data_IF_104480685309
#
_entry.id   IF_104480685309
#
_cell.length_a   1.000
_cell.length_b   1.000
_cell.length_c   1.000
_cell.angle_alpha   90.00
_cell.angle_beta   90.00
_cell.angle_gamma   90.00
#
_symmetry.space_group_name_H-M   'P 1'
#
loop_
_entity.id
_entity.type
_entity.pdbx_description
1 polymer ?
#
# COMPACT_ATOMS: atom_id res chain seq x y z
N UNK A 1 -16.60 30.04 -17.82
CA UNK A 1 -16.10 29.22 -16.29
C UNK A 1 -16.30 27.90 -16.73
N UNK A 2 -15.47 27.13 -16.78
CA UNK A 2 -15.72 25.53 -17.35
C UNK A 2 -15.77 25.00 -15.73
N UNK A 3 -17.00 24.41 -15.34
CA UNK A 3 -16.99 23.11 -14.19
C UNK A 3 -15.92 22.19 -14.32
N UNK A 4 -14.90 21.86 -13.49
CA UNK A 4 -14.33 21.03 -13.22
C UNK A 4 -15.07 20.02 -12.96
N UNK A 5 -15.62 18.30 -13.55
CA UNK A 5 -16.14 17.74 -12.91
C UNK A 5 -15.07 16.53 -12.76
N UNK A 6 -15.11 16.85 -10.93
CA UNK A 6 -14.43 15.56 -10.47
C UNK A 6 -15.26 14.28 -10.31
N UNK A 7 -14.93 13.00 -10.87
CA UNK A 7 -15.66 11.92 -11.43
C UNK A 7 -14.58 11.19 -10.09
N UNK A 8 -15.24 9.72 -9.76
CA UNK A 8 -14.84 8.82 -9.16
C UNK A 8 -14.61 7.96 -10.01
N UNK A 9 -13.65 6.78 -10.58
CA UNK A 9 -13.05 6.12 -11.52
C UNK A 9 -14.58 5.03 -11.70
N UNK A 10 -15.01 5.36 -13.21
CA UNK A 10 -16.12 4.22 -13.62
C UNK A 10 -14.93 3.25 -14.20
N UNK A 11 -15.97 1.93 -14.15
CA UNK A 11 -16.00 1.13 -15.02
C UNK A 11 -15.66 0.67 -16.03
N UNK A 12 -15.45 1.77 -17.16
CA UNK A 12 -14.55 1.62 -18.53
C UNK A 12 -13.71 2.53 -18.22
N UNK A 13 -13.36 3.24 -17.35
CA UNK A 13 -11.88 3.84 -16.99
C UNK A 13 -11.12 2.96 -16.52
N UNK A 14 -11.72 1.56 -15.48
CA UNK A 14 -11.02 0.66 -15.04
C UNK A 14 -10.63 -0.10 -16.03
N UNK A 15 -11.86 -0.61 -17.16
CA UNK A 15 -11.33 -1.89 -17.66
C UNK A 15 -10.31 -1.42 -19.25
N UNK A 16 -9.97 0.10 -18.88
CA UNK A 16 -9.18 0.71 -19.43
C UNK A 16 -7.47 0.35 -19.12
N UNK A 17 -7.45 0.03 -17.53
CA UNK A 17 -6.45 -0.43 -17.04
C UNK A 17 -6.24 -1.61 -17.28
N UNK A 18 -6.50 -2.46 -18.30
CA UNK A 18 -6.20 -3.76 -18.25
C UNK A 18 -5.45 -4.87 -16.85
N UNK A 19 -6.34 -5.03 -15.94
CA UNK A 19 -6.12 -5.29 -14.84
C UNK A 19 -6.72 -6.59 -14.12
N UNK A 20 -5.79 -7.40 -14.01
CA UNK A 20 -7.00 -8.68 -12.85
C UNK A 20 -6.92 -8.38 -11.64
N UNK A 21 -7.93 -8.94 -11.08
CA UNK A 21 -8.41 -9.59 -10.01
C UNK A 21 -8.20 -10.65 -9.53
N UNK A 22 -7.28 -11.71 -9.46
CA UNK A 22 -7.28 -12.94 -8.36
C UNK A 22 -8.04 -13.03 -7.27
N UNK A 23 -8.25 -14.02 -7.00
CA UNK A 23 -9.11 -14.48 -5.68
C UNK A 23 -7.89 -14.33 -4.53
N UNK A 24 -8.46 -13.39 -3.25
CA UNK A 24 -7.08 -13.43 -2.36
C UNK A 24 -6.94 -15.14 -2.19
N UNK A 25 -5.51 -14.67 -2.01
CA UNK A 25 -4.48 -15.86 -1.21
C UNK A 25 -4.12 -16.16 0.21
N UNK A 26 -4.23 -16.95 0.71
CA UNK A 26 -3.35 -17.24 2.03
C UNK A 26 -1.65 -16.32 2.23
N UNK A 27 -2.18 -15.76 3.33
CA UNK A 27 -0.57 -14.69 3.65
C UNK A 27 0.50 -15.77 3.80
N UNK A 28 0.61 -16.93 3.77
CA UNK A 28 1.72 -18.21 3.63
C UNK A 28 2.12 -18.14 2.24
N UNK A 29 1.71 -18.17 1.50
CA UNK A 29 1.97 -18.06 -0.43
C UNK A 29 2.69 -16.53 -0.89
N UNK A 30 2.30 -15.37 -0.06
CA UNK A 30 3.45 -14.83 -0.31
C UNK A 30 4.86 -14.72 -0.24
N UNK A 31 5.33 -14.03 -1.09
CA UNK A 31 6.71 -14.48 -1.49
C UNK A 31 6.98 -12.56 -1.66
N UNK A 32 7.21 -11.80 -0.84
CA UNK A 32 7.58 -10.39 -1.59
C UNK A 32 9.30 -10.46 -1.50
N UNK A 33 10.14 -11.67 -1.43
CA UNK A 33 11.75 -11.22 -0.56
C UNK A 33 12.11 -12.72 -0.91
N UNK A 34 13.77 -12.06 -0.56
CA UNK A 34 14.43 -13.62 -1.24
C UNK A 34 14.41 -14.62 -0.20
N UNK A 35 14.84 -15.89 0.44
CA UNK A 35 15.01 -16.88 1.00
C UNK A 35 15.79 -16.30 1.83
N UNK A 36 17.12 -15.79 1.59
CA UNK A 36 18.09 -14.84 2.69
C UNK A 36 17.23 -14.04 3.62
N UNK A 37 16.48 -13.15 2.72
CA UNK A 37 15.95 -11.65 3.67
C UNK A 37 15.09 -12.50 4.46
N UNK A 38 14.25 -13.47 4.02
CA UNK A 38 12.86 -14.21 4.83
C UNK A 38 14.02 -15.03 6.06
N UNK A 39 15.00 -15.51 6.29
CA UNK A 39 15.98 -16.13 7.05
C UNK A 39 16.35 -14.91 8.04
N UNK A 40 17.09 -13.81 7.61
CA UNK A 40 16.95 -12.52 8.22
C UNK A 40 15.42 -12.33 9.34
N UNK A 41 14.75 -12.00 8.86
CA UNK A 41 13.47 -11.59 9.20
C UNK A 41 12.96 -12.92 10.48
N UNK A 42 12.76 -14.03 10.11
CA UNK A 42 13.02 -14.66 10.80
C UNK A 42 14.04 -14.65 12.30
N UNK A 43 15.05 -14.82 11.83
CA UNK A 43 16.07 -14.73 12.85
C UNK A 43 15.93 -13.42 14.07
N UNK A 44 15.55 -11.84 13.15
CA UNK A 44 15.09 -10.61 13.46
C UNK A 44 14.16 -11.32 14.82
N UNK A 45 13.05 -11.30 14.05
CA UNK A 45 11.77 -11.16 14.68
C UNK A 45 11.43 -12.27 16.13
N UNK A 46 12.65 -14.07 16.30
CA UNK A 46 12.31 -14.57 16.95
C UNK A 46 13.46 -13.94 18.22
N UNK A 47 14.40 -13.32 18.10
CA UNK A 47 15.77 -12.92 18.81
C UNK A 47 14.84 -11.34 19.52
N UNK A 48 13.82 -10.92 19.13
CA UNK A 48 13.32 -9.78 19.91
C UNK A 48 12.42 -9.96 20.87
N UNK A 49 12.44 -9.90 22.29
CA UNK A 49 11.66 -10.14 23.01
C UNK A 49 10.53 -9.13 23.09
N UNK A 50 10.68 -8.04 22.49
CA UNK A 50 9.42 -6.90 22.80
C UNK A 50 8.41 -7.28 21.64
N UNK A 51 8.95 -8.34 20.52
CA UNK A 51 8.27 -8.94 19.67
C UNK A 51 7.34 -10.08 20.47
N UNK A 52 7.62 -10.88 20.37
CA UNK A 52 7.02 -12.25 21.41
C UNK A 52 6.42 -11.81 22.80
N UNK A 53 6.67 -10.55 23.47
CA UNK A 53 5.49 -10.09 23.98
C UNK A 53 4.35 -9.08 23.66
N UNK A 54 5.10 -8.93 22.35
CA UNK A 54 3.68 -8.81 21.42
C UNK A 54 2.63 -9.62 21.10
N UNK A 55 3.39 -10.85 20.40
CA UNK A 55 2.63 -12.28 20.09
C UNK A 55 1.80 -12.33 21.47
N UNK A 56 2.04 -12.47 22.70
CA UNK A 56 2.29 -13.24 23.67
C UNK A 56 0.82 -12.50 24.03
N UNK A 57 0.94 -11.11 24.30
CA UNK A 57 -0.39 -10.08 24.39
C UNK A 57 -1.33 -10.64 23.81
N UNK A 58 -1.20 -10.16 22.49
CA UNK A 58 -2.77 -11.17 21.23
C UNK A 58 -3.16 -12.04 21.93
N UNK A 59 -2.28 -13.17 21.88
CA UNK A 59 -2.62 -14.48 22.38
C UNK A 59 -3.24 -14.68 23.42
N UNK A 60 -3.00 -13.71 24.62
CA UNK A 60 -3.66 -13.76 25.59
C UNK A 60 -4.50 -12.94 25.90
N UNK A 61 -5.46 -11.65 25.21
CA UNK A 61 -6.24 -10.80 24.53
C UNK A 61 -5.78 -10.20 26.16
N UNK A 62 -4.76 -9.51 26.66
CA UNK A 62 -4.34 -9.04 27.58
C UNK A 62 -5.07 -7.22 27.35
N UNK A 63 -5.90 -6.78 28.57
CA UNK A 63 -6.08 -5.35 28.52
C UNK A 63 -5.61 -4.38 28.26
N UNK A 64 -4.42 -4.46 29.27
CA UNK A 64 -3.41 -3.79 29.70
C UNK A 64 -2.20 -4.26 29.64
N UNK A 65 -1.34 -4.26 28.59
CA UNK A 65 -0.29 -4.53 28.63
C UNK A 65 0.92 -4.01 29.00
N UNK A 66 1.67 -4.46 29.70
CA UNK A 66 2.68 -3.26 30.06
C UNK A 66 4.00 -3.31 29.08
N UNK A 67 3.88 -2.12 29.13
CA UNK A 67 4.35 -1.49 27.77
C UNK A 67 6.10 -1.65 28.16
N UNK A 68 6.78 -2.06 29.47
CA UNK A 68 8.12 -2.08 29.58
C UNK A 68 8.36 -3.46 28.88
N UNK A 69 7.40 -4.38 28.66
CA UNK A 69 8.06 -5.74 28.09
C UNK A 69 7.98 -5.73 26.88
N UNK A 70 6.80 -4.54 25.74
CA UNK A 70 6.68 -4.90 24.60
C UNK A 70 7.62 -3.99 23.87
N UNK A 71 8.40 -2.89 24.16
CA UNK A 71 9.51 -1.56 23.94
C UNK A 71 8.97 -1.30 22.83
N UNK A 72 9.41 -1.32 21.62
CA UNK A 72 8.74 -0.44 20.30
C UNK A 72 7.50 -0.98 20.28
N UNK A 73 7.20 -2.25 20.41
CA UNK A 73 5.69 -2.55 19.98
C UNK A 73 4.74 -1.66 20.84
N UNK A 74 4.84 -1.32 22.09
CA UNK A 74 4.01 -1.06 23.28
C UNK A 74 3.01 0.59 22.59
N UNK A 75 3.15 1.33 21.74
CA UNK A 75 2.44 2.40 21.15
C UNK A 75 1.35 1.58 19.99
N UNK A 76 2.44 0.82 18.95
CA UNK A 76 1.21 -0.09 18.11
C UNK A 76 0.33 -1.10 18.82
N UNK A 77 0.81 -2.15 20.23
CA UNK A 77 -0.31 -2.90 20.50
C UNK A 77 -1.48 -1.72 21.58
N UNK A 78 -0.98 -0.74 21.93
CA UNK A 78 -2.02 0.08 22.45
C UNK A 78 -3.21 0.40 21.26
N UNK A 79 -2.89 0.90 20.45
CA UNK A 79 -3.52 1.33 19.04
C UNK A 79 -4.56 0.13 18.97
N UNK A 80 -3.75 -0.59 18.49
CA UNK A 80 -4.64 -1.80 18.00
C UNK A 80 -6.21 -2.36 18.64
N UNK A 81 -5.51 -2.09 20.62
CA UNK A 81 -6.41 -2.58 21.59
C UNK A 81 -7.53 -1.10 21.43
N UNK A 82 -7.28 -0.49 21.04
CA UNK A 82 -8.19 1.20 21.18
C UNK A 82 -9.29 0.80 20.01
N UNK A 83 -8.76 0.37 18.89
CA UNK A 83 -8.87 -0.11 17.38
C UNK A 83 -9.61 -1.17 17.31
N UNK A 84 -9.75 -2.30 18.32
CA UNK A 84 -10.62 -3.30 18.40
C UNK A 84 -11.77 -2.58 19.22
N UNK A 85 -11.79 -2.00 20.42
CA UNK A 85 -12.69 -1.35 21.45
C UNK A 85 -13.71 -0.60 20.49
N UNK A 86 -13.14 0.44 19.36
CA UNK A 86 -13.87 1.23 18.43
C UNK A 86 -14.61 0.44 17.22
N UNK A 87 -14.23 -0.75 16.64
CA UNK A 87 -14.88 -0.77 15.54
C UNK A 87 -15.81 -1.10 15.26
N UNK A 88 -16.90 -1.37 16.16
CA UNK A 88 -18.07 -1.57 15.68
C UNK A 88 -18.94 0.05 15.97
N UNK A 89 -18.14 1.20 16.18
CA UNK A 89 -18.28 1.88 16.45
C UNK A 89 -17.99 3.19 15.63
N UNK A 90 -16.78 2.64 14.43
CA UNK A 90 -16.24 3.45 13.73
C UNK A 90 -17.04 3.58 12.52
N UNK A 91 -17.72 4.70 12.05
CA UNK A 91 -18.41 5.52 11.08
C UNK A 91 -18.07 4.58 9.68
N UNK A 92 -19.06 3.61 9.16
CA UNK A 92 -18.32 2.52 7.73
C UNK A 92 -18.53 3.46 6.44
N UNK A 93 -17.60 4.32 6.02
CA UNK A 93 -17.56 5.44 4.63
C UNK A 93 -16.56 4.64 3.98
N UNK A 94 -16.49 4.39 2.36
CA UNK A 94 -15.91 4.00 2.28
C UNK A 94 -15.58 5.48 0.97
N UNK A 95 -14.47 6.63 1.59
CA UNK A 95 -13.78 7.45 0.95
C UNK A 95 -13.36 7.23 0.06
N UNK A 96 -13.04 8.38 -1.65
CA UNK A 96 -12.83 8.21 -2.16
C UNK A 96 -11.26 8.81 -2.83
N UNK A 97 -10.05 8.19 -2.75
CA UNK A 97 -8.89 8.20 -2.97
C UNK A 97 -8.29 8.35 -4.27
N UNK A 98 -9.20 8.71 -5.52
CA UNK A 98 -8.49 8.61 -6.55
C UNK A 98 -9.56 9.67 -7.79
N UNK A 99 -8.89 10.61 -7.84
CA UNK A 99 -9.73 11.56 -8.92
C UNK A 99 -9.27 11.06 -9.79
N UNK A 100 -10.33 11.52 -11.38
CA UNK A 100 -10.35 11.37 -12.49
C UNK A 100 -10.90 12.99 -13.10
N UNK A 101 -9.78 13.30 -13.92
CA UNK A 101 -10.05 14.21 -14.62
C UNK A 101 -10.14 14.51 -15.91
N UNK A 102 -10.97 15.13 -16.70
CA UNK A 102 -11.42 14.97 -18.01
C UNK A 102 -10.25 15.92 -19.00
N UNK A 103 -9.69 15.37 -20.08
CA UNK A 103 -8.62 15.99 -20.74
C UNK A 103 -8.95 17.67 -21.29
N UNK A 104 -10.14 18.01 -21.35
CA UNK A 104 -10.50 19.17 -21.85
C UNK A 104 -10.25 20.68 -20.94
N UNK A 105 -9.32 20.71 -19.34
CA UNK A 105 -9.08 21.68 -18.84
C UNK A 105 -7.54 22.00 -18.99
N UNK A 106 -7.04 22.83 -19.07
CA UNK A 106 -5.94 23.68 -18.23
C UNK A 106 -5.93 23.05 -16.75
N UNK A 107 -4.45 22.52 -16.28
CA UNK A 107 -4.69 22.34 -14.67
C UNK A 107 -4.74 23.64 -13.94
N UNK A 108 -5.99 22.91 -12.81
CA UNK A 108 -6.76 24.15 -12.08
C UNK A 108 -5.86 24.07 -10.92
N UNK A 109 -5.10 25.01 -10.51
CA UNK A 109 -4.74 25.12 -9.41
C UNK A 109 -5.86 25.87 -8.36
N UNK A 110 -6.35 24.29 -7.94
CA UNK A 110 -8.07 24.98 -7.79
C UNK A 110 -8.50 23.80 -6.92
N UNK A 111 -8.16 23.77 -4.82
CA UNK A 111 -8.57 23.25 -3.77
C UNK A 111 -10.18 23.30 -4.62
N UNK A 112 -10.88 21.55 -4.76
CA UNK A 112 -12.18 21.78 -5.03
C UNK A 112 -12.97 20.71 -4.60
N UNK A 113 -13.06 20.50 -3.40
CA UNK A 113 -14.21 19.73 -2.82
C UNK A 113 -14.26 18.54 -2.25
N UNK A 114 -12.94 17.52 -2.27
CA UNK A 114 -13.96 16.29 -2.07
C UNK A 114 -12.80 16.00 -0.45
N UNK A 115 -13.90 14.62 0.58
CA UNK A 115 -13.52 14.30 1.69
C UNK A 115 -12.59 14.14 2.40
N UNK A 116 -12.01 14.98 3.24
CA UNK A 116 -10.89 15.00 4.46
C UNK A 116 -10.99 13.40 4.68
N UNK A 117 -9.93 12.46 4.93
CA UNK A 117 -9.67 11.41 5.61
C UNK A 117 -10.99 11.17 6.66
N UNK A 118 -11.45 10.39 7.20
CA UNK A 118 -12.30 10.42 7.79
C UNK A 118 -11.80 10.08 9.17
N UNK A 119 -12.08 10.32 10.34
CA UNK A 119 -11.80 10.36 11.73
C UNK A 119 -11.37 8.99 12.27
N UNK A 120 -12.24 7.63 11.72
CA UNK A 120 -11.90 6.31 11.52
C UNK A 120 -10.56 5.87 10.35
N UNK A 121 -10.57 6.62 9.78
CA UNK A 121 -9.48 6.06 8.77
C UNK A 121 -8.29 6.62 9.13
N UNK A 122 -8.09 7.89 10.26
CA UNK A 122 -7.19 8.76 10.50
C UNK A 122 -6.61 7.47 11.81
N UNK A 123 -7.64 7.26 12.58
CA UNK A 123 -7.68 5.77 13.74
C UNK A 123 -6.73 4.61 13.12
N UNK A 124 -7.73 4.13 12.11
CA UNK A 124 -6.70 2.91 11.66
C UNK A 124 -5.71 3.02 10.60
N UNK A 125 -5.43 4.26 10.07
CA UNK A 125 -4.33 4.59 9.68
C UNK A 125 -3.12 5.12 10.59
N UNK A 126 -3.19 5.97 11.83
CA UNK A 126 -2.26 5.94 13.24
C UNK A 126 -1.70 4.07 13.40
N UNK A 127 -2.46 3.50 14.36
CA UNK A 127 -2.79 2.17 14.56
C UNK A 127 -1.61 1.61 13.47
N UNK A 128 -1.60 1.04 12.30
CA UNK A 128 -1.04 0.31 11.29
C UNK A 128 0.05 1.56 11.09
N UNK A 129 0.42 2.74 10.85
CA UNK A 129 1.54 3.48 10.77
C UNK A 129 2.46 3.16 12.18
N UNK A 130 2.10 3.20 13.30
CA UNK A 130 2.85 2.54 14.68
C UNK A 130 3.93 1.23 14.54
N UNK A 131 2.57 0.14 14.21
CA UNK A 131 3.06 -1.19 13.69
C UNK A 131 4.08 -0.69 12.87
N UNK A 132 4.35 -0.83 11.73
CA UNK A 132 4.73 -0.38 10.60
C UNK A 132 6.45 0.32 11.54
N UNK A 133 6.18 1.54 11.91
CA UNK A 133 7.50 2.43 12.66
C UNK A 133 8.09 1.58 13.48
N UNK A 134 7.33 0.41 14.21
CA UNK A 134 7.69 -0.76 15.16
C UNK A 134 8.74 -1.27 14.63
N UNK A 135 8.52 -2.04 13.61
CA UNK A 135 9.42 -3.12 12.52
C UNK A 135 10.69 -2.40 11.87
N UNK A 136 10.45 -0.89 11.51
CA UNK A 136 11.38 0.03 11.03
C UNK A 136 12.72 0.25 12.21
N UNK A 137 12.32 0.55 13.56
CA UNK A 137 13.06 0.69 14.51
C UNK A 137 13.70 -0.31 15.11
N UNK A 138 12.87 -2.11 15.03
CA UNK A 138 13.61 -3.18 15.10
C UNK A 138 14.47 -3.39 14.41
N UNK A 139 14.49 -2.51 13.14
CA UNK A 139 15.93 -3.07 12.25
C UNK A 139 16.66 -2.00 11.87
N UNK A 140 16.99 -1.22 12.98
CA UNK A 140 17.52 0.23 13.40
C UNK A 140 17.83 0.99 11.99
N UNK A 141 17.07 0.95 10.94
CA UNK A 141 16.89 1.66 9.70
C UNK A 141 16.58 3.11 10.04
N UNK A 142 17.73 3.78 9.66
CA UNK A 142 17.26 5.49 9.78
C UNK A 142 17.14 5.73 7.76
N UNK A 143 17.46 4.92 6.51
CA UNK A 143 17.35 4.72 5.56
C UNK A 143 15.95 5.16 5.10
N UNK A 144 15.06 4.00 5.29
CA UNK A 144 13.69 3.75 4.95
C UNK A 144 12.81 4.39 6.11
N UNK A 145 12.26 4.90 5.63
CA UNK A 145 10.68 5.39 6.31
C UNK A 145 9.22 5.64 5.71
N UNK A 146 8.48 5.07 6.45
CA UNK A 146 6.84 5.79 6.41
C UNK A 146 6.80 7.53 6.07
N UNK A 147 6.09 7.98 5.45
CA UNK A 147 5.70 9.40 5.47
C UNK A 147 4.22 9.69 4.96
N UNK A 148 3.72 10.40 5.40
CA UNK A 148 2.58 11.30 4.90
C UNK A 148 2.78 12.12 3.46
N UNK A 149 2.51 11.02 2.70
CA UNK A 149 2.77 12.28 1.15
C UNK A 149 1.42 11.48 0.51
N UNK A 150 0.59 12.76 0.56
CA UNK A 150 -1.06 12.13 0.01
C UNK A 150 -0.63 12.44 -2.18
N UNK A 151 0.29 12.53 -2.85
CA UNK A 151 0.60 12.75 -4.38
C UNK A 151 1.96 12.44 -4.80
N UNK A 152 2.21 10.91 -3.94
CA UNK A 152 3.87 10.81 -4.18
C UNK A 152 4.48 10.25 -5.57
N UNK A 153 3.36 10.20 -6.53
CA UNK A 153 3.45 9.93 -8.10
C UNK A 153 3.13 11.63 -8.39
N UNK A 154 3.26 11.13 -10.21
CA UNK A 154 2.59 12.18 -11.38
C UNK A 154 1.30 11.79 -11.87
N UNK A 155 0.45 12.70 -11.75
CA UNK A 155 -0.54 12.25 -12.34
C UNK A 155 -0.55 11.20 -13.70
N UNK A 156 -0.93 10.18 -13.48
CA UNK A 156 -1.11 9.18 -14.29
C UNK A 156 -1.93 9.21 -15.66
N UNK A 157 -2.06 9.96 -16.85
CA UNK A 157 -2.03 9.86 -18.29
C UNK A 157 -3.06 8.86 -18.90
N UNK A 158 -4.34 8.89 -18.71
CA UNK A 158 -4.76 7.78 -19.68
C UNK A 158 -5.82 8.39 -21.09
N UNK A 159 -6.38 7.57 -21.70
CA UNK A 159 -6.77 7.78 -23.20
C UNK A 159 -7.95 9.05 -23.57
N UNK A 160 -8.80 8.98 -22.12
CA UNK A 160 -9.82 10.37 -22.02
C UNK A 160 -9.57 11.60 -20.83
N UNK A 161 -8.54 11.12 -20.01
CA UNK A 161 -8.20 11.92 -18.59
C UNK A 161 -7.09 11.79 -17.69
N UNK A 162 -6.54 12.37 -16.80
CA UNK A 162 -5.87 12.20 -15.66
C UNK A 162 -6.19 12.05 -14.79
N UNK A 163 -5.33 10.61 -13.74
CA UNK A 163 -5.89 10.10 -12.58
C UNK A 163 -4.50 10.95 -11.69
N UNK A 164 -5.22 11.36 -10.39
CA UNK A 164 -3.76 11.25 -10.06
C UNK A 164 -4.76 10.58 -8.53
N UNK A 165 -3.59 9.50 -8.05
CA UNK A 165 -3.68 9.08 -6.58
C UNK A 165 -3.66 9.18 -5.60
N UNK A 166 -4.29 9.38 -4.59
CA UNK A 166 -4.43 9.95 -3.49
C UNK A 166 -3.67 8.80 -2.42
N UNK A 167 -3.12 8.94 -1.81
CA UNK A 167 -2.82 7.45 -0.46
C UNK A 167 -2.53 8.51 0.59
N UNK A 168 -2.39 7.45 1.67
CA UNK A 168 -2.21 7.85 2.88
C UNK A 168 -1.02 7.93 3.57
N UNK A 169 -0.03 6.66 3.30
CA UNK A 169 1.71 7.03 3.39
C UNK A 169 2.04 6.60 2.33
N UNK A 170 3.65 6.51 2.64
CA UNK A 170 4.18 6.37 1.38
C UNK A 170 5.70 5.27 2.42
N UNK A 171 5.95 4.18 2.01
CA UNK A 171 7.39 3.70 2.35
C UNK A 171 8.26 4.74 1.29
N UNK A 172 9.43 5.03 2.17
CA UNK A 172 10.33 5.58 1.03
C UNK A 172 11.55 5.64 1.97
N UNK A 173 12.52 5.81 0.70
CA UNK A 173 14.35 6.06 1.07
C UNK A 173 14.16 7.49 1.12
N UNK A 174 14.92 7.80 2.30
CA UNK A 174 15.09 8.95 3.02
C UNK A 174 15.76 10.09 2.08
N UNK A 175 16.48 9.53 1.10
CA UNK A 175 17.75 9.80 0.65
C UNK A 175 17.31 10.38 -0.88
N UNK A 176 17.19 8.97 -1.48
CA UNK A 176 16.27 9.80 -2.98
C UNK A 176 14.98 9.88 -3.23
N UNK A 177 14.06 9.78 -1.54
CA UNK A 177 12.60 9.93 -2.12
C UNK A 177 11.88 8.81 -3.28
N UNK A 178 12.40 8.13 -3.53
CA UNK A 178 12.12 6.77 -3.96
C UNK A 178 11.09 5.69 -3.41
N UNK A 179 10.04 5.83 -3.51
CA UNK A 179 8.75 4.76 -2.84
C UNK A 179 9.06 3.38 -2.93
N UNK A 180 8.61 2.15 -1.63
CA UNK A 180 8.67 1.26 -1.76
C UNK A 180 7.52 0.27 -1.75
N UNK A 181 6.78 1.19 -0.93
CA UNK A 181 5.36 0.48 -0.75
C UNK A 181 4.19 1.68 -0.60
N UNK A 182 2.95 1.30 -0.84
CA UNK A 182 1.94 2.62 -0.49
C UNK A 182 1.34 2.02 1.19
N UNK A 183 0.79 2.82 1.77
CA UNK A 183 -0.47 2.85 2.26
C UNK A 183 -1.55 3.13 2.04
N UNK A 184 -2.25 1.94 2.64
CA UNK A 184 -3.93 2.11 2.33
C UNK A 184 -5.02 2.17 3.27
N UNK A 185 -5.69 3.20 3.67
CA UNK A 185 -7.04 2.43 5.00
C UNK A 185 -8.12 3.01 4.23
N UNK A 186 -9.02 1.88 5.16
CA UNK A 186 -9.99 1.65 5.14
C UNK A 186 -11.41 1.56 6.43
N UNK A 187 -12.55 2.56 6.59
CA UNK A 187 -13.34 1.97 7.64
C UNK A 187 -14.40 0.83 7.09
N UNK A 188 -14.91 0.42 6.37
CA UNK A 188 -15.48 -0.56 5.80
C UNK A 188 -14.63 -2.16 6.17
N UNK A 189 -15.52 -2.87 6.04
CA UNK A 189 -15.20 -3.85 5.20
C UNK A 189 -14.15 -4.49 3.56
N UNK A 190 -13.66 -5.34 3.86
CA UNK A 190 -13.68 -5.45 2.88
C UNK A 190 -14.27 -6.10 1.38
N UNK A 191 -14.75 -5.90 0.53
CA UNK A 191 -15.70 -6.84 0.12
C UNK A 191 -15.72 -7.00 -1.32
N UNK A 192 -15.71 -7.80 -2.09
CA UNK A 192 -15.46 -8.07 -3.94
C UNK A 192 -16.61 -6.89 -4.69
N UNK A 193 -17.79 -7.23 -3.61
CA UNK A 193 -19.24 -6.37 -4.00
C UNK A 193 -18.84 -4.56 -4.01
N UNK A 194 -17.42 -3.98 -3.30
CA UNK A 194 -16.85 -2.90 -3.71
C UNK A 194 -16.22 -2.99 -4.80
N UNK A 195 -16.64 -3.17 -5.56
CA UNK A 195 -15.59 -2.81 -7.21
C UNK A 195 -14.59 -1.66 -6.96
N UNK A 196 -15.16 -0.54 -6.67
CA UNK A 196 -14.87 0.89 -6.68
C UNK A 196 -13.78 1.18 -5.81
N UNK A 197 -13.41 -0.09 -4.57
CA UNK A 197 -12.36 -0.70 -3.69
C UNK A 197 -11.29 -0.55 -4.58
N UNK A 198 -10.99 -1.45 -5.18
CA UNK A 198 -10.47 -2.61 -6.27
C UNK A 198 -9.72 -1.27 -7.22
N UNK A 199 -10.60 -0.74 -7.93
CA UNK A 199 -10.50 0.17 -8.94
C UNK A 199 -9.62 1.45 -8.22
N UNK A 200 -9.93 1.53 -7.37
CA UNK A 200 -8.80 2.87 -6.77
C UNK A 200 -7.83 2.13 -6.28
N UNK A 201 -7.52 0.94 -5.87
CA UNK A 201 -6.08 0.58 -5.85
C UNK A 201 -5.37 0.18 -6.54
N UNK A 202 -6.38 -0.54 -7.68
CA UNK A 202 -5.56 -0.34 -9.02
C UNK A 202 -4.99 0.48 -9.35
N UNK A 203 -5.99 2.14 -9.48
CA UNK A 203 -5.50 3.38 -10.02
C UNK A 203 -4.36 4.22 -9.20
N UNK A 204 -4.14 3.46 -7.57
CA UNK A 204 -2.93 3.76 -7.33
C UNK A 204 -1.80 2.81 -7.75
N UNK A 205 -1.74 1.71 -8.02
CA UNK A 205 -0.63 1.04 -8.60
C UNK A 205 0.14 1.04 -9.88
N UNK A 206 -1.03 1.42 -10.63
CA UNK A 206 -0.79 1.84 -11.83
C UNK A 206 -0.43 3.49 -12.27
N UNK A 207 -0.20 4.61 -11.41
CA UNK A 207 0.19 5.34 -11.13
C UNK A 207 1.88 5.34 -10.79
N UNK A 208 1.51 4.70 -9.82
CA UNK A 208 3.59 4.68 -9.34
C UNK A 208 3.63 3.54 -10.45
N UNK A 209 3.26 2.77 -10.88
CA UNK A 209 4.47 2.35 -12.54
C UNK A 209 4.32 3.23 -13.02
N UNK A 210 3.56 4.08 -13.86
CA UNK A 210 3.71 4.82 -14.69
C UNK A 210 4.91 6.19 -14.08
N UNK A 211 5.25 6.25 -13.26
CA UNK A 211 5.48 7.33 -12.15
C UNK A 211 7.00 6.51 -12.33
N UNK A 212 7.10 5.42 -11.69
CA UNK A 212 8.63 4.89 -12.11
C UNK A 212 9.06 4.90 -13.55
N UNK A 213 8.45 4.40 -14.34
CA UNK A 213 8.81 4.26 -15.62
C UNK A 213 9.23 5.43 -16.28
N UNK A 214 8.24 6.84 -16.07
CA UNK A 214 8.46 7.90 -16.97
C UNK A 214 10.04 8.60 -16.19
N UNK A 215 9.76 8.33 -14.80
CA UNK A 215 11.16 9.35 -13.87
C UNK A 215 12.40 8.19 -14.54
N UNK A 216 12.80 7.14 -15.08
CA UNK A 216 13.45 5.98 -15.37
C UNK A 216 14.29 5.59 -13.88
N UNK A 217 13.36 5.21 -12.82
CA UNK A 217 14.11 5.04 -11.83
C UNK A 217 15.28 4.29 -11.58
N UNK A 218 16.49 4.50 -10.61
CA UNK A 218 17.20 3.47 -10.62
C UNK A 218 17.47 2.49 -9.89
N UNK A 219 16.40 2.49 -8.89
CA UNK A 219 16.04 1.50 -7.65
C UNK A 219 14.89 1.35 -8.01
N UNK A 220 14.73 0.06 -8.92
CA UNK A 220 13.24 -0.17 -8.98
C UNK A 220 12.67 -1.19 -7.46
N UNK A 221 11.85 -1.12 -6.97
CA UNK A 221 11.35 -1.60 -5.57
C UNK A 221 11.39 -3.38 -5.86
N UNK A 222 11.78 -4.64 -4.69
CA UNK A 222 11.80 -5.34 -5.13
C UNK A 222 10.22 -6.23 -5.96
N UNK A 223 9.59 -5.56 -5.05
CA UNK A 223 7.91 -5.84 -5.77
C UNK A 223 7.24 -3.74 -5.65
N UNK A 224 6.09 -3.96 -6.48
CA UNK A 224 5.60 -2.88 -6.58
C UNK A 224 4.08 -3.48 -5.60
N UNK A 225 4.05 -3.04 -4.14
CA UNK A 225 3.19 -3.58 -3.32
C UNK A 225 1.99 -2.10 -2.48
N UNK A 226 0.72 -2.67 -2.34
CA UNK A 226 0.35 -2.01 -1.27
C UNK A 226 -0.04 -2.79 -0.37
N UNK A 227 0.12 -1.99 1.42
CA UNK A 227 -0.47 -2.55 2.23
C UNK A 227 -1.99 -1.79 2.70
N UNK A 228 -2.66 -2.26 2.40
CA UNK A 228 -4.19 -1.87 3.25
C UNK A 228 -4.79 -2.55 4.47
N UNK A 229 -4.92 -1.55 5.11
CA UNK A 229 -6.05 -1.79 6.10
C UNK A 229 -7.38 -1.17 6.52
N UNK A 230 -8.78 -2.77 6.30
CA UNK A 230 -10.03 -2.68 6.29
C UNK A 230 -10.01 -2.99 7.44
N UNK A 231 -10.49 -2.03 8.44
CA UNK A 231 -10.62 -2.16 9.73
C UNK A 231 -9.81 -2.71 10.53
N UNK A 232 -9.71 -3.70 10.96
CA UNK A 232 -8.94 -5.06 11.96
C UNK A 232 -8.54 -5.81 11.42
N UNK A 233 -8.33 -5.75 9.36
CA UNK A 233 -7.63 -6.86 8.78
C UNK A 233 -6.87 -5.92 7.61
N UNK A 234 -5.68 -6.67 7.94
CA UNK A 234 -4.92 -5.70 7.02
C UNK A 234 -4.48 -6.82 5.61
N UNK A 235 -4.29 -6.58 4.38
CA UNK A 235 -4.18 -7.10 3.11
C UNK A 235 -2.75 -6.20 2.68
N UNK A 236 -1.86 -7.30 1.37
CA UNK A 236 -0.70 -7.36 1.24
C UNK A 236 -1.08 -6.92 -0.67
N UNK A 237 -1.21 -6.17 -1.24
CA UNK A 237 -1.16 -6.20 -2.28
C UNK A 237 -0.67 -6.60 -3.50
N UNK A 238 0.19 -7.19 -3.98
CA UNK A 238 1.35 -7.10 -5.09
C UNK A 238 0.66 -7.17 -7.05
N UNK A 239 1.45 -5.79 -7.41
CA UNK A 239 1.61 -5.50 -8.32
C UNK A 239 2.08 -6.44 -9.40
N UNK A 240 1.73 -7.63 -10.16
CA UNK A 240 2.47 -8.53 -11.36
C UNK A 240 2.26 -7.81 -12.74
N UNK A 241 3.24 -7.94 -13.27
CA UNK A 241 3.12 -7.55 -15.16
C UNK A 241 4.57 -7.67 -15.36
N UNK A 242 4.32 -7.79 -16.96
CA UNK A 242 5.24 -8.32 -17.70
C UNK A 242 5.82 -6.88 -19.12
N UNK A 243 6.86 -6.97 -19.01
CA UNK A 243 7.29 -5.81 -20.11
C UNK A 243 6.30 -5.42 -20.67
N UNK A 244 5.16 -5.87 -22.08
CA UNK A 244 4.21 -5.97 -22.43
C UNK A 244 3.56 -5.05 -21.87
N UNK A 245 3.12 -5.29 -20.61
CA UNK A 245 2.09 -4.36 -19.67
C UNK A 245 2.71 -2.83 -19.28
N UNK A 246 4.29 -3.01 -19.22
CA UNK A 246 4.97 -1.50 -19.13
C UNK A 246 4.82 -0.40 -20.92
N UNK A 247 4.86 -1.58 -21.56
CA UNK A 247 4.92 -0.76 -22.68
C UNK A 247 3.72 -0.41 -23.01
N UNK A 248 2.16 -1.06 -22.86
CA UNK A 248 1.45 -0.86 -22.76
C UNK A 248 0.40 0.53 -22.00
N UNK A 249 1.00 0.33 -20.64
CA UNK A 249 0.57 1.83 -19.95
C UNK A 249 2.09 2.77 -20.25
N UNK A 250 2.71 2.68 -20.76
CA UNK A 250 3.07 4.10 -21.63
C UNK A 250 2.46 4.67 -23.07
N UNK A 251 2.28 3.66 -23.58
CA UNK A 251 1.13 3.84 -24.66
C UNK A 251 0.09 4.94 -25.05
N UNK A 252 -0.50 4.58 -23.35
CA UNK A 252 -2.01 5.66 -22.96
C UNK A 252 -1.73 7.04 -22.33
N UNK A 253 -0.50 7.01 -22.39
CA UNK A 253 -0.15 8.79 -22.77
C UNK A 253 -0.02 9.55 -23.68
N UNK A 254 -0.27 8.61 -24.33
CA UNK A 254 -0.20 9.45 -25.98
C UNK A 254 -1.33 9.97 -26.68
N UNK A 255 -1.44 10.82 -26.79
CA UNK A 255 -2.40 11.11 -27.95
C UNK A 255 -2.22 10.67 -29.54
N UNK A 256 -1.21 9.74 -29.43
CA UNK A 256 -1.25 8.84 -30.55
C UNK A 256 -2.70 8.20 -30.74
N UNK A 257 -2.93 8.45 -32.01
CA UNK A 257 -4.25 7.60 -32.35
C UNK A 257 -4.04 6.65 -33.49
N UNK A 258 -3.35 5.38 -32.46
CA UNK A 258 -3.69 4.07 -32.84
C UNK A 258 -3.94 3.42 -31.55
N UNK A 259 -4.89 2.47 -32.24
CA UNK A 259 -5.82 1.87 -31.20
C UNK A 259 -4.50 0.76 -30.44
N UNK A 260 -4.23 0.67 -29.01
CA UNK A 260 -3.13 -0.38 -28.66
C UNK A 260 -3.53 -1.50 -29.00
N UNK A 261 -2.28 -2.25 -29.46
CA UNK A 261 -2.51 -3.46 -30.17
C UNK A 261 -2.99 -4.67 -28.80
N UNK A 262 -4.09 -5.40 -28.98
CA UNK A 262 -4.62 -6.13 -27.57
C UNK A 262 -3.46 -6.38 -27.11
N UNK A 263 -3.29 -6.32 -25.39
CA UNK A 263 -1.96 -7.07 -25.27
C UNK A 263 -2.75 -8.19 -24.63
N UNK A 264 -2.36 -9.27 -24.93
CA UNK A 264 -2.90 -10.51 -23.97
C UNK A 264 -2.96 -11.13 -22.69
N UNK A 265 -2.30 -10.02 -22.60
CA UNK A 265 -1.86 -9.84 -20.33
C UNK A 265 -2.02 -8.66 -19.94
N UNK A 266 -2.60 -9.03 -18.90
CA UNK A 266 -3.18 -7.95 -17.59
C UNK A 266 -2.38 -8.11 -16.87
N UNK A 267 -2.02 -6.82 -15.76
CA UNK A 267 -2.07 -6.95 -14.92
C UNK A 267 -2.20 -7.71 -13.65
N UNK A 268 -1.63 -8.35 -12.70
CA UNK A 268 -2.34 -9.05 -11.69
C UNK A 268 -2.02 -8.68 -10.64
N UNK A 269 -3.43 -7.89 -9.84
CA UNK A 269 -3.04 -6.89 -8.97
C UNK A 269 -3.76 -8.50 -7.62
N UNK A 270 -2.09 -9.40 -7.40
CA UNK A 270 -2.91 -10.53 -6.31
C UNK A 270 -2.81 -9.71 -4.82
N UNK A 271 -3.82 -10.15 -4.37
CA UNK A 271 -4.15 -9.80 -3.06
C UNK A 271 -3.87 -11.00 -1.75
N UNK A 272 -3.36 -10.94 -0.61
CA UNK A 272 -2.68 -11.79 0.33
C UNK A 272 -3.58 -11.18 1.85
N UNK A 273 -4.01 -12.38 2.63
CA UNK A 273 -4.38 -12.37 3.54
C UNK A 273 -6.17 -12.82 4.00
N UNK A 274 -6.67 -12.31 5.07
CA UNK A 274 -6.63 -10.93 5.87
C UNK A 274 -5.75 -11.76 6.78
N UNK A 275 -4.77 -10.83 6.96
CA UNK A 275 -4.22 -10.74 8.68
C UNK A 275 -4.58 -9.78 9.26
N UNK A 276 -5.48 -10.72 10.54
CA UNK A 276 -6.02 -9.69 11.51
C UNK A 276 -4.86 -9.39 13.03
N UNK A 277 -5.66 -8.14 12.96
CA UNK A 277 -4.76 -7.81 14.15
C UNK A 277 -4.80 -7.92 15.38
N UNK A 278 -5.93 -8.83 15.54
CA UNK A 278 -6.26 -9.55 17.18
C UNK A 278 -6.24 -11.00 16.86
N UNK A 279 -5.09 -11.29 15.84
CA UNK A 279 -4.90 -12.94 15.85
C UNK A 279 -3.10 -13.09 15.95
N UNK A 280 -2.60 -13.61 16.95
CA UNK A 280 -1.14 -13.59 16.72
C UNK A 280 -0.31 -14.17 15.43
N UNK A 281 -1.16 -15.39 15.28
CA UNK A 281 -0.79 -15.99 14.46
C UNK A 281 -0.27 -15.29 12.82
N UNK A 282 -1.36 -14.72 12.65
CA UNK A 282 -1.48 -13.26 11.51
C UNK A 282 -0.60 -12.89 11.84
N UNK A 283 -0.42 -12.18 12.73
CA UNK A 283 0.90 -10.75 13.16
C UNK A 283 2.20 -11.16 12.74
N UNK A 284 2.11 -12.69 13.40
CA UNK A 284 3.98 -13.23 13.12
C UNK A 284 3.95 -13.18 11.78
N UNK A 285 3.00 -14.20 10.74
CA UNK A 285 3.18 -14.24 9.20
C UNK A 285 3.32 -12.69 8.78
N UNK A 286 2.10 -10.97 8.85
CA UNK A 286 2.76 -10.47 8.63
C UNK A 286 3.82 -9.78 9.44
N UNK A 287 4.42 -9.57 10.06
CA UNK A 287 5.64 -8.97 10.78
C UNK A 287 6.41 -9.75 9.81
N UNK A 288 7.09 -11.21 9.99
CA UNK A 288 7.62 -11.78 8.83
C UNK A 288 8.08 -11.16 7.30
N UNK A 289 6.70 -11.39 6.75
CA UNK A 289 6.47 -10.73 5.76
C UNK A 289 6.88 -8.92 5.43
N UNK A 290 6.53 -7.79 6.49
CA UNK A 290 7.08 -7.28 6.01
C UNK A 290 8.88 -6.82 6.06
N UNK A 291 8.89 -7.38 7.09
CA UNK A 291 10.60 -7.07 7.69
C UNK A 291 11.60 -7.80 6.75
N UNK A 292 11.24 -9.26 5.96
CA UNK A 292 11.45 -9.67 4.72
C UNK A 292 11.82 -8.97 3.56
N UNK A 293 10.72 -7.88 3.62
CA UNK A 293 10.73 -7.15 2.54
C UNK A 293 11.58 -5.57 2.80
N UNK A 294 11.63 -5.30 4.42
CA UNK A 294 13.23 -4.02 4.45
C UNK A 294 14.20 -5.14 4.06
N UNK A 295 14.30 -5.89 4.48
CA UNK A 295 16.19 -6.72 4.05
C UNK A 295 16.24 -7.00 2.45
N UNK A 296 14.79 -7.42 1.88
CA UNK A 296 14.83 -6.87 0.72
C UNK A 296 15.20 -6.02 -0.50
N UNK A 297 14.73 -5.16 0.38
CA UNK A 297 14.88 -3.55 0.02
C UNK A 297 16.27 -3.20 0.05
N UNK A 298 16.46 -3.06 0.85
CA UNK A 298 18.17 -2.91 1.64
C UNK A 298 19.46 -3.55 0.80
N UNK A 299 18.91 -4.61 0.43
CA UNK A 299 20.00 -5.24 -0.43
C UNK A 299 19.83 -5.33 -1.70
N UNK A 300 18.91 -4.94 -2.50
CA UNK A 300 18.66 -4.49 -3.34
C UNK A 300 19.56 -3.03 -3.92
N UNK A 301 18.80 -2.03 -3.17
CA UNK A 301 19.41 -0.49 -2.98
C UNK A 301 21.02 -0.59 -2.84
N UNK A 302 21.63 -1.44 -2.30
CA UNK A 302 23.27 -1.45 -1.65
C UNK A 302 23.89 -2.13 -2.83
N UNK A 303 23.22 -2.92 -4.13
CA UNK A 303 23.96 -3.51 -4.73
C UNK A 303 24.74 -2.60 -5.97
N UNK A 304 23.49 -1.28 -6.04
CA UNK A 304 24.43 -0.23 -7.24
C UNK A 304 25.29 0.82 -7.06
N UNK A 305 25.69 1.05 -5.46
CA UNK A 305 27.42 1.38 -5.82
C UNK A 305 28.41 1.14 -5.57
N UNK A 306 29.06 0.36 -6.69
CA UNK A 306 30.37 -0.04 -7.38
C UNK A 306 30.46 0.99 -8.02
N UNK A 307 31.88 1.72 -7.49
CA UNK A 307 32.64 2.83 -8.03
C UNK A 307 33.53 1.85 -9.09
#
# INVERSE_FOLDING_TARGET
MSTVTTSTITEDTFDSLHTLWPKCQDGNLLTLASRESYHQADVTLQNFPGFQAYLYDIETRNPNPDPSKLATFAPSRTSQIQLLKSSSHLARHASTSVLLHEHRLQHPQGSGLLSGSTHGEKVIRQSLRQLLDSFNILLSDGTFGWRAEKYPFAPALFRHGVMEARVNDVLADRRSNEVFAILDTRTVYRSRDLRGLYWEETAKMVSWIQHDLWKNRQQPPPRYLIISQYQTEIFIIVGNFNKEYEEYIRVIDGHKIGAPKPVPEMMEMQEYGPFNIDDASHMKEFARQTVAYYYEIRRTARVEVRN
#
